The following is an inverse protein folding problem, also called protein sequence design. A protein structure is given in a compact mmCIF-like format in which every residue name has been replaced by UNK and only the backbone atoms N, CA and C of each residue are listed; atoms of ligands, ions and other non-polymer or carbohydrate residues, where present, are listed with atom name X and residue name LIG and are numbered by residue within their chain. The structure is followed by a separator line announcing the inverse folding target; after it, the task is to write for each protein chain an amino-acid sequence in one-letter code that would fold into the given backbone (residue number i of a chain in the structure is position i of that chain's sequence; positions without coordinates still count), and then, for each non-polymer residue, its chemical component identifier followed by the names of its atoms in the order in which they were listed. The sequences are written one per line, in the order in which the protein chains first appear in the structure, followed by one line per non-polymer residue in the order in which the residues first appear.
data_IF_175458600687
#
_entry.id   IF_175458600687
#
_cell.length_a   1.000
_cell.length_b   1.000
_cell.length_c   1.000
_cell.angle_alpha   90.00
_cell.angle_beta   90.00
_cell.angle_gamma   90.00
#
_symmetry.space_group_name_H-M   'P 1'
#
loop_
_entity.id
_entity.type
_entity.pdbx_description
1 polymer ?
#
# COMPACT_ATOMS: atom_id res chain seq x y z
N UNK A 1 12.71 7.85 8.25
CA UNK A 1 12.03 7.81 9.33
C UNK A 1 11.91 6.19 9.62
N UNK A 2 12.10 5.95 10.91
CA UNK A 2 11.63 4.49 11.35
C UNK A 2 11.00 4.39 12.29
N UNK A 3 9.99 3.30 12.38
CA UNK A 3 9.24 3.03 13.56
C UNK A 3 9.13 2.07 14.32
N UNK A 4 9.05 1.90 15.45
CA UNK A 4 8.70 0.94 16.86
C UNK A 4 8.00 -0.54 16.17
N UNK A 5 8.77 -1.04 16.23
CA UNK A 5 7.91 -2.66 16.04
C UNK A 5 7.66 -3.49 17.27
N UNK A 6 7.36 -2.59 18.06
CA UNK A 6 6.38 -3.54 19.41
C UNK A 6 5.19 -4.44 18.68
N UNK A 7 4.82 -5.41 19.99
CA UNK A 7 3.73 -5.92 19.70
C UNK A 7 3.11 -6.76 18.23
N UNK A 8 4.17 -6.70 17.69
CA UNK A 8 3.63 -6.88 15.71
C UNK A 8 4.17 -8.69 15.96
N UNK A 9 3.32 -9.22 15.17
CA UNK A 9 3.60 -10.89 14.30
C UNK A 9 5.16 -10.95 13.51
N UNK A 10 5.21 -11.69 13.90
CA UNK A 10 6.95 -11.79 12.62
C UNK A 10 6.68 -11.91 11.58
N UNK A 11 5.60 -12.40 10.57
CA UNK A 11 5.00 -12.46 9.54
C UNK A 11 4.83 -10.97 9.43
N UNK A 12 4.41 -10.15 9.81
CA UNK A 12 3.70 -9.32 9.54
C UNK A 12 5.04 -8.05 8.82
N UNK A 13 4.41 -7.53 7.64
CA UNK A 13 4.96 -6.80 6.51
C UNK A 13 4.83 -5.14 7.41
N UNK A 14 5.89 -4.90 8.54
CA UNK A 14 5.64 -3.64 9.39
C UNK A 14 6.87 -3.08 8.47
N UNK A 15 6.50 -1.46 8.17
CA UNK A 15 7.49 -0.98 7.63
C UNK A 15 8.15 -0.08 8.59
N UNK A 16 9.73 -0.25 8.49
CA UNK A 16 11.13 -0.01 9.28
C UNK A 16 11.36 2.01 9.28
N UNK A 17 11.10 1.92 7.94
CA UNK A 17 11.49 2.93 7.37
C UNK A 17 11.31 3.67 5.86
N UNK A 18 11.52 4.76 5.95
CA UNK A 18 11.18 4.98 4.17
C UNK A 18 11.94 6.22 3.89
N UNK A 19 11.91 6.51 2.50
CA UNK A 19 12.94 7.94 2.52
C UNK A 19 11.55 8.12 0.94
N UNK A 20 12.06 9.13 0.61
CA UNK A 20 11.64 9.73 -0.89
C UNK A 20 10.91 8.57 -2.06
N UNK A 21 11.76 7.34 -2.10
CA UNK A 21 11.86 6.48 -3.44
C UNK A 21 12.00 5.17 -2.79
N UNK A 22 11.90 4.82 -1.50
CA UNK A 22 12.43 3.14 -0.91
C UNK A 22 11.48 3.02 0.43
N UNK A 23 10.88 2.35 0.79
CA UNK A 23 10.67 1.65 1.85
C UNK A 23 11.62 0.09 2.52
N UNK A 24 11.78 0.27 3.74
CA UNK A 24 12.22 -0.81 4.43
C UNK A 24 11.49 -1.82 5.27
N UNK A 25 11.25 -3.29 4.26
CA UNK A 25 10.33 -4.17 5.50
C UNK A 25 11.43 -4.85 5.99
N UNK A 26 11.32 -5.50 6.81
CA UNK A 26 12.48 -6.43 7.31
C UNK A 26 13.19 -5.93 7.26
N UNK A 27 14.63 -7.00 6.95
CA UNK A 27 15.82 -6.71 6.08
C UNK A 27 16.18 -6.04 5.24
N UNK A 28 14.96 -6.17 4.10
CA UNK A 28 15.36 -5.39 2.58
C UNK A 28 14.68 -4.28 2.49
N UNK A 29 15.07 -2.91 1.74
CA UNK A 29 14.52 -1.90 0.76
C UNK A 29 14.27 -2.44 -0.29
N UNK A 30 13.01 -1.71 -0.11
CA UNK A 30 12.54 -1.66 -1.75
C UNK A 30 12.69 -0.42 -2.47
N UNK A 31 12.77 -0.35 -3.30
CA UNK A 31 13.51 1.26 -4.20
C UNK A 31 12.81 0.97 -5.60
N UNK A 32 11.59 0.50 -5.89
CA UNK A 32 10.90 0.00 -7.08
C UNK A 32 9.38 -0.62 -6.39
N UNK A 33 8.45 -0.19 -6.80
CA UNK A 33 7.05 -0.32 -6.85
C UNK A 33 6.63 -1.73 -6.48
N UNK A 34 6.03 -1.79 -5.31
CA UNK A 34 5.43 -3.06 -4.70
C UNK A 34 4.21 -2.89 -4.59
N UNK A 35 3.75 -3.88 -3.94
CA UNK A 35 2.26 -4.61 -3.64
C UNK A 35 2.40 -5.11 -2.17
N UNK A 36 2.28 -4.33 -1.08
CA UNK A 36 2.32 -4.95 0.01
C UNK A 36 1.49 -5.38 1.01
N UNK A 37 0.95 -6.82 1.10
CA UNK A 37 0.11 -6.90 2.13
C UNK A 37 0.57 -7.12 3.84
N UNK A 38 -0.59 -7.58 4.53
CA UNK A 38 -0.36 -7.06 5.86
C UNK A 38 0.69 -8.55 6.29
N UNK A 39 0.55 -9.38 5.38
CA UNK A 39 1.53 -10.74 5.72
C UNK A 39 1.66 -11.35 4.45
N UNK A 40 2.67 -12.00 4.56
CA UNK A 40 3.05 -13.12 3.13
C UNK A 40 3.93 -12.30 2.19
N UNK A 41 3.93 -12.75 0.84
CA UNK A 41 5.06 -12.61 0.05
C UNK A 41 4.40 -10.72 -0.35
N UNK A 42 5.39 -10.10 -0.79
CA UNK A 42 5.27 -8.63 -1.14
C UNK A 42 6.06 -8.77 -2.81
N UNK A 43 5.03 -8.43 -3.80
CA UNK A 43 5.24 -8.66 -5.42
C UNK A 43 5.49 -7.29 -5.87
N UNK A 44 6.27 -7.05 -6.83
CA UNK A 44 6.08 -6.01 -7.40
C UNK A 44 4.95 -5.28 -8.31
N UNK A 45 4.75 -4.36 -8.32
CA UNK A 45 3.94 -3.57 -8.39
C UNK A 45 4.69 -3.08 -10.12
N UNK A 46 3.80 -3.61 -11.07
CA UNK A 46 4.61 -3.25 -12.32
C UNK A 46 3.95 -1.61 -13.41
N UNK A 47 3.39 -0.83 -12.73
CA UNK A 47 2.74 0.07 -13.35
C UNK A 47 3.43 1.47 -12.74
N UNK A 48 3.54 2.41 -12.94
CA UNK A 48 3.62 3.58 -12.34
C UNK A 48 2.08 4.23 -11.94
N UNK A 49 2.30 5.51 -11.16
CA UNK A 49 1.22 6.12 -10.76
C UNK A 49 0.00 6.59 -12.01
N UNK A 50 0.99 6.56 -13.23
CA UNK A 50 -0.29 7.11 -13.89
C UNK A 50 -1.09 6.47 -14.63
N UNK A 51 -0.59 4.93 -14.14
CA UNK A 51 -1.24 4.07 -15.20
C UNK A 51 -2.15 3.48 -14.21
N UNK A 52 -2.49 3.59 -12.58
CA UNK A 52 -3.11 3.10 -11.83
C UNK A 52 -4.69 2.98 -12.35
N UNK A 53 -5.06 1.87 -12.27
CA UNK A 53 -6.65 1.71 -12.94
C UNK A 53 -7.55 0.56 -11.58
N UNK A 54 -8.58 1.03 -11.51
CA UNK A 54 -9.56 0.13 -10.91
C UNK A 54 -9.12 -1.70 -11.51
N UNK A 55 -8.91 -2.10 -12.26
CA UNK A 55 -8.59 -3.22 -12.98
C UNK A 55 -7.67 -3.61 -12.32
N UNK A 56 -6.53 -2.54 -12.49
CA UNK A 56 -5.21 -3.56 -11.97
C UNK A 56 -4.78 -3.30 -10.46
N UNK A 57 -5.74 -2.25 -9.53
CA UNK A 57 -5.59 -2.65 -8.25
C UNK A 57 -6.39 -3.92 -8.15
N UNK A 58 -7.44 -4.29 -8.34
CA UNK A 58 -8.79 -5.70 -7.98
C UNK A 58 -7.92 -6.78 -8.07
N UNK A 59 -7.01 -6.77 -9.22
CA UNK A 59 -6.30 -8.26 -9.79
C UNK A 59 -5.29 -8.55 -8.79
N UNK A 60 -4.61 -7.34 -8.23
CA UNK A 60 -3.71 -7.25 -7.38
C UNK A 60 -3.87 -7.10 -6.22
N UNK A 61 -5.10 -7.61 -5.49
CA UNK A 61 -5.72 -7.01 -3.76
C UNK A 61 -5.65 -8.48 -3.36
N UNK A 62 -6.32 -9.47 -4.25
CA UNK A 62 -6.65 -10.56 -3.62
C UNK A 62 -7.75 -11.03 -3.09
N UNK A 63 -8.24 -11.85 -2.68
CA UNK A 63 -9.28 -11.91 -1.83
C UNK A 63 -9.94 -11.51 -0.46
N UNK A 64 -10.95 -11.59 0.16
CA UNK A 64 -10.81 -11.15 1.46
C UNK A 64 -10.36 -9.75 1.42
N UNK A 65 -10.43 -8.96 0.66
CA UNK A 65 -9.50 -7.59 1.30
C UNK A 65 -10.89 -6.06 1.25
N UNK A 66 -10.97 -5.68 1.87
CA UNK A 66 -11.84 -4.36 2.24
C UNK A 66 -11.16 -3.26 2.15
N UNK A 67 -10.20 -2.59 2.11
CA UNK A 67 -8.80 -1.64 2.46
C UNK A 67 -7.77 -1.59 1.28
N UNK A 68 -7.73 -0.55 0.69
CA UNK A 68 -6.71 -0.50 -0.52
C UNK A 68 -5.99 1.05 0.19
N UNK A 69 -4.44 1.00 0.42
CA UNK A 69 -3.75 2.28 0.56
C UNK A 69 -3.09 2.10 -1.17
N UNK A 70 -3.32 3.57 -1.97
CA UNK A 70 -2.09 3.53 -2.85
C UNK A 70 -1.62 4.63 -2.75
N UNK A 71 0.11 4.62 -2.21
CA UNK A 71 0.86 5.59 -2.13
C UNK A 71 2.28 5.68 -3.02
N UNK A 72 1.70 7.35 -3.16
CA UNK A 72 2.13 8.03 -4.01
C UNK A 72 3.00 9.12 -3.53
N UNK A 73 4.15 10.42 -4.29
CA UNK A 73 3.80 11.35 -4.26
C UNK A 73 3.49 11.93 -5.08
N UNK A 74 2.40 11.21 -5.99
CA UNK A 74 2.72 12.12 -7.31
C UNK A 74 0.96 11.71 -7.91
N UNK A 75 0.09 11.66 -6.96
CA UNK A 75 -1.06 11.56 -7.00
C UNK A 75 -1.79 12.61 -8.16
N UNK A 76 -1.58 13.85 -7.21
CA UNK A 76 -2.42 15.15 -7.85
C UNK A 76 -3.03 15.59 -9.21
N UNK A 77 -2.50 14.43 -10.45
CA UNK A 77 -2.83 14.32 -12.08
C UNK A 77 -3.60 13.37 -12.08
N UNK A 78 -4.09 13.02 -11.13
CA UNK A 78 -4.96 11.37 -11.00
C UNK A 78 -6.68 11.59 -10.94
N UNK A 79 -6.84 11.34 -12.07
CA UNK A 79 -8.64 11.02 -11.51
C UNK A 79 -9.20 10.31 -10.61
N UNK A 80 -9.26 10.36 -9.61
CA UNK A 80 -9.26 9.26 -8.57
C UNK A 80 -10.77 8.66 -8.73
N UNK A 81 -11.58 9.54 -8.85
CA UNK A 81 -12.88 8.98 -8.33
C UNK A 81 -13.58 7.92 -9.33
N UNK A 82 -13.16 7.39 -10.58
CA UNK A 82 -13.77 6.24 -11.55
C UNK A 82 -13.11 5.08 -10.43
N UNK A 83 -11.95 5.04 -9.82
CA UNK A 83 -11.02 4.38 -9.33
C UNK A 83 -12.01 3.90 -7.70
N UNK A 84 -12.48 4.92 -6.76
CA UNK A 84 -12.82 5.18 -5.70
C UNK A 84 -14.06 4.43 -6.29
N UNK A 85 -14.75 4.83 -7.04
CA UNK A 85 -15.98 4.05 -7.16
C UNK A 85 -16.55 2.87 -7.58
N UNK A 86 -15.21 2.39 -8.28
CA UNK A 86 -15.50 1.09 -9.01
C UNK A 86 -15.07 0.22 -7.51
N UNK A 87 -14.25 0.55 -6.79
CA UNK A 87 -14.08 -0.33 -5.47
C UNK A 87 -14.91 -0.44 -4.73
N UNK A 88 -15.45 0.54 -4.68
CA UNK A 88 -16.50 1.24 -3.44
C UNK A 88 -17.72 -0.18 -3.91
N UNK A 89 -17.72 -0.40 -5.06
CA UNK A 89 -19.24 -1.09 -5.72
C UNK A 89 -18.64 -1.96 -5.49
N UNK A 90 -17.27 -2.44 -5.29
CA UNK A 90 -17.04 -4.07 -4.70
C UNK A 90 -16.76 -4.20 -3.40
N UNK A 91 -17.18 -3.41 -2.49
CA UNK A 91 -17.33 -2.90 -1.08
C UNK A 91 -15.86 -2.86 -0.28
N UNK A 92 -14.65 -2.37 -1.23
CA UNK A 92 -13.26 -1.84 -1.32
C UNK A 92 -13.20 -0.42 -0.98
N UNK A 93 -12.82 -0.23 0.11
CA UNK A 93 -12.23 1.26 0.37
C UNK A 93 -11.21 1.43 0.11
N UNK A 94 -10.96 2.76 -0.05
CA UNK A 94 -9.60 2.55 -1.08
C UNK A 94 -8.85 4.27 -0.88
N UNK A 95 -7.87 4.77 -0.23
CA UNK A 95 -7.44 5.51 -0.07
C UNK A 95 -6.30 6.46 -1.07
N UNK A 96 -5.76 7.24 -1.53
CA UNK A 96 -4.40 7.81 -1.64
C UNK A 96 -3.96 8.53 -1.03
N UNK A 97 -2.92 8.54 -0.38
CA UNK A 97 -1.64 9.33 0.35
C UNK A 97 -0.03 9.35 0.00
N UNK A 98 0.64 10.43 0.59
CA UNK A 98 1.75 10.35 0.10
C UNK A 98 2.59 9.12 0.84
N UNK A 99 4.13 8.96 -0.03
CA UNK A 99 4.37 7.87 1.55
C UNK A 99 4.89 7.90 2.47
N UNK A 100 4.92 9.16 2.95
CA UNK A 100 4.90 9.34 4.57
C UNK A 100 3.80 8.93 5.55
N UNK A 101 2.88 9.32 5.24
CA UNK A 101 1.26 8.71 5.45
C UNK A 101 1.17 7.44 5.62
N UNK A 102 1.35 7.19 4.13
CA UNK A 102 1.29 4.95 3.68
C UNK A 102 1.56 4.62 4.80
N UNK A 103 3.19 4.86 4.74
CA UNK A 103 3.71 4.01 5.68
C UNK A 103 3.15 4.19 7.06
N UNK A 104 2.78 4.92 7.87
CA UNK A 104 2.09 5.18 8.82
C UNK A 104 0.72 4.48 8.97
N UNK A 105 0.35 4.58 8.06
CA UNK A 105 -1.36 3.92 7.97
C UNK A 105 -1.04 2.56 8.35
N UNK A 106 -0.62 2.31 7.07
CA UNK A 106 -0.22 0.74 6.78
C UNK A 106 0.37 0.01 8.32
N UNK A 107 1.07 0.56 8.93
CA UNK A 107 1.33 0.28 10.16
C UNK A 107 0.67 0.07 11.45
N UNK A 108 -0.45 0.94 11.42
CA UNK A 108 -1.58 1.26 12.26
C UNK A 108 -2.71 0.21 11.64
N UNK A 109 -3.07 -0.14 10.33
CA UNK A 109 -4.01 -1.13 9.83
C UNK A 109 -3.48 -2.81 10.13
N UNK A 110 -1.92 -2.31 10.60
CA UNK A 110 -1.60 -3.89 10.74
C UNK A 110 -1.72 -3.98 12.53
N UNK A 111 -1.37 -3.03 13.10
CA UNK A 111 -1.75 -3.13 14.53
C UNK A 111 -3.11 -3.79 14.88
N UNK A 112 -4.22 -2.59 14.05
CA UNK A 112 -5.42 -3.61 13.91
C UNK A 112 -6.19 -4.85 13.83
N UNK A 113 -5.43 -5.41 13.04
CA UNK A 113 -5.41 -6.70 12.44
C UNK A 113 -6.35 -6.37 11.46
N UNK A 114 -6.39 -5.59 10.38
CA UNK A 114 -7.10 -4.98 9.44
C UNK A 114 -6.88 -5.67 8.22
N UNK A 115 -8.20 -5.97 7.30
CA UNK A 115 -7.87 -6.91 6.04
C UNK A 115 -7.46 -6.02 4.88
N UNK A 116 -6.11 -5.94 4.63
CA UNK A 116 -6.27 -4.44 3.73
C UNK A 116 -5.01 -5.02 3.26
N UNK A 117 -4.29 -4.02 1.96
CA UNK A 117 -3.50 -4.19 1.08
C UNK A 117 -2.93 -2.41 0.51
N UNK A 118 -1.62 -2.69 0.36
CA UNK A 118 -0.75 -1.08 0.46
C UNK A 118 -0.33 -1.41 -0.86
N UNK A 119 -0.32 -0.26 -2.21
CA UNK A 119 0.77 -0.19 -3.14
C UNK A 119 1.73 0.73 -3.07
N UNK A 120 3.13 0.73 -3.02
CA UNK A 120 3.76 1.80 -3.05
C UNK A 120 4.31 1.96 -4.08
N UNK A 121 3.92 3.12 -4.94
CA UNK A 121 4.63 3.74 -6.24
C UNK A 121 5.46 4.84 -6.18
N UNK A 122 6.67 4.68 -6.46
CA UNK A 122 7.76 5.74 -6.51
C UNK A 122 7.33 6.32 -8.02
N UNK A 123 6.97 6.22 -8.98
CA UNK A 123 7.25 6.73 -9.85
C UNK A 123 5.88 6.92 -10.98
#
# INVERSE_FOLDING_TARGET
MKFSEQNFNKNFNIIKSYSKNSIRIKDKEYNYNVVVPPENKITKCKINIKLISPEYIIKNTGNNINFVIIASNNTGNIDKTPIILELNNKNIGIEFMNIASACSSHNILLSENRSFVSFFIFN
#
